data_IF_004929854223
#
_entry.id   IF_004929854223
#
_cell.length_a   1.000
_cell.length_b   1.000
_cell.length_c   1.000
_cell.angle_alpha   90.00
_cell.angle_beta   90.00
_cell.angle_gamma   90.00
#
_symmetry.space_group_name_H-M   'P 1'
#
loop_
_entity.id
_entity.type
_entity.pdbx_description
1 polymer ?
#
# COMPACT_ATOMS: atom_id res chain seq x y z
N UNK A 1 -17.15 16.46 -18.72
CA UNK A 1 -18.06 16.08 -17.79
C UNK A 1 -16.43 15.10 -17.05
N UNK A 2 -16.46 15.72 -16.17
CA UNK A 2 -15.00 15.36 -14.87
C UNK A 2 -15.46 14.14 -14.33
N UNK A 3 -14.93 13.11 -14.19
CA UNK A 3 -15.39 11.55 -13.46
C UNK A 3 -14.25 11.62 -12.54
N UNK A 4 -14.49 10.66 -11.48
CA UNK A 4 -13.20 10.23 -10.28
C UNK A 4 -12.14 9.62 -10.73
N UNK A 5 -11.90 9.24 -12.48
CA UNK A 5 -11.03 8.02 -12.81
C UNK A 5 -10.48 9.43 -13.94
N UNK A 6 -10.66 10.19 -14.65
CA UNK A 6 -9.72 11.13 -15.15
C UNK A 6 -8.57 10.81 -15.56
N UNK A 7 -8.48 10.28 -16.75
CA UNK A 7 -6.59 10.56 -16.51
C UNK A 7 -5.95 11.12 -16.62
N UNK A 8 -4.63 11.42 -15.66
CA UNK A 8 -3.78 12.27 -15.29
C UNK A 8 -2.76 12.57 -16.39
N UNK A 9 -2.68 14.07 -17.53
CA UNK A 9 -1.92 14.29 -18.05
C UNK A 9 -0.49 13.99 -17.40
N UNK A 10 0.14 13.21 -18.64
CA UNK A 10 1.96 13.09 -18.49
C UNK A 10 1.90 13.46 -19.55
N UNK A 11 3.31 14.11 -19.33
CA UNK A 11 4.22 14.84 -20.37
C UNK A 11 5.14 14.09 -20.39
N UNK A 12 5.51 12.95 -20.09
CA UNK A 12 7.27 12.09 -20.15
C UNK A 12 6.26 10.66 -20.30
N UNK A 13 6.52 10.04 -21.09
CA UNK A 13 6.46 8.69 -21.67
C UNK A 13 6.88 8.14 -20.51
N UNK A 14 8.28 8.19 -20.14
CA UNK A 14 9.22 6.89 -19.28
C UNK A 14 8.48 6.91 -18.21
N UNK A 15 8.00 8.16 -17.27
CA UNK A 15 7.45 7.76 -15.84
C UNK A 15 6.01 6.98 -16.46
N UNK A 16 5.20 6.67 -17.24
CA UNK A 16 4.16 6.24 -17.48
C UNK A 16 4.53 4.71 -17.05
N UNK A 17 5.40 4.36 -18.29
CA UNK A 17 6.44 3.11 -18.96
C UNK A 17 6.94 2.56 -17.51
N UNK A 18 7.46 3.48 -16.44
CA UNK A 18 7.79 3.30 -14.98
C UNK A 18 6.95 3.15 -13.95
N UNK A 19 5.05 3.38 -14.12
CA UNK A 19 4.49 3.54 -13.09
C UNK A 19 3.83 2.04 -13.51
N UNK A 20 3.31 1.96 -14.52
CA UNK A 20 2.64 0.94 -15.16
C UNK A 20 3.75 -0.50 -14.61
N UNK A 21 5.23 -0.33 -15.14
CA UNK A 21 6.15 -1.50 -14.93
C UNK A 21 5.81 -2.11 -13.41
N UNK A 22 5.69 -0.49 -12.42
CA UNK A 22 5.87 -0.88 -10.71
C UNK A 22 5.08 -1.65 -10.64
N UNK A 23 3.76 -1.84 -11.17
CA UNK A 23 2.71 -2.88 -10.54
C UNK A 23 2.77 -3.79 -10.91
N UNK A 24 3.95 -4.48 -11.98
CA UNK A 24 4.65 -5.83 -12.12
C UNK A 24 5.17 -6.27 -11.40
N UNK A 25 5.76 -5.00 -10.44
CA UNK A 25 7.22 -5.88 -9.65
C UNK A 25 6.59 -5.51 -8.09
N UNK A 26 5.78 -4.87 -7.96
CA UNK A 26 4.71 -4.65 -6.54
C UNK A 26 5.21 -5.75 -5.55
N UNK A 27 6.39 -5.04 -4.25
CA UNK A 27 6.06 -6.14 -3.23
C UNK A 27 5.70 -6.18 -2.49
N UNK A 28 5.26 -6.64 -1.09
CA UNK A 28 4.95 -6.66 0.17
C UNK A 28 6.32 -7.59 1.10
N UNK A 29 6.35 -6.88 1.94
CA UNK A 29 7.61 -7.19 2.67
C UNK A 29 7.48 -8.34 3.29
N UNK A 30 6.48 -8.64 3.56
CA UNK A 30 5.56 -10.46 4.35
C UNK A 30 4.30 -9.93 4.53
N UNK A 31 3.18 -11.18 4.55
CA UNK A 31 2.28 -11.60 4.68
C UNK A 31 2.04 -11.61 6.14
N UNK A 32 1.21 -10.64 6.86
CA UNK A 32 0.74 -10.86 7.96
C UNK A 32 -0.07 -11.92 8.24
N UNK A 33 0.16 -12.73 9.78
CA UNK A 33 0.25 -14.46 9.26
C UNK A 33 -0.41 -14.26 10.99
N UNK A 34 -1.05 -15.27 11.42
CA UNK A 34 -1.86 -15.33 12.77
C UNK A 34 -0.93 -15.09 14.13
N UNK A 35 0.11 -15.64 13.84
CA UNK A 35 1.51 -15.32 14.83
C UNK A 35 1.40 -14.34 15.08
N UNK A 36 1.55 -13.53 14.51
CA UNK A 36 2.11 -11.87 14.48
C UNK A 36 1.01 -11.13 15.04
N UNK A 37 1.74 -10.47 16.32
CA UNK A 37 1.24 -9.69 17.06
C UNK A 37 -0.14 -8.67 16.45
N UNK A 38 0.09 -8.05 15.24
CA UNK A 38 -0.85 -7.41 14.48
C UNK A 38 -2.03 -7.81 14.05
N UNK A 39 -2.11 -8.84 14.18
CA UNK A 39 -2.92 -9.95 13.23
C UNK A 39 -4.60 -9.44 14.02
N UNK A 40 -4.32 -10.00 15.28
CA UNK A 40 -5.49 -9.47 16.08
C UNK A 40 -5.98 -8.05 16.08
N UNK A 41 -5.40 -7.15 15.52
CA UNK A 41 -6.24 -6.10 15.02
C UNK A 41 -6.24 -5.41 13.70
N UNK A 42 -6.25 -6.74 13.00
CA UNK A 42 -6.88 -6.47 11.48
C UNK A 42 -8.13 -6.11 11.43
N UNK A 43 -9.29 -6.71 11.86
CA UNK A 43 -10.32 -6.01 12.05
C UNK A 43 -10.27 -4.30 11.76
N UNK A 44 -9.70 -4.20 13.08
CA UNK A 44 -10.13 -2.52 13.22
C UNK A 44 -9.10 -1.94 12.77
N UNK A 45 -7.77 -2.54 11.78
CA UNK A 45 -7.31 -1.62 10.74
C UNK A 45 -8.36 -1.47 9.53
N UNK A 46 -9.14 -2.93 8.98
CA UNK A 46 -9.59 -2.11 7.97
C UNK A 46 -10.92 -1.60 7.97
N UNK A 47 -10.95 -1.42 8.97
CA UNK A 47 -12.36 -0.26 9.81
C UNK A 47 -12.01 1.22 10.00
N UNK A 48 -10.74 1.59 9.52
CA UNK A 48 -10.02 2.56 9.64
C UNK A 48 -9.83 3.16 8.62
N UNK A 49 -9.57 4.62 8.41
CA UNK A 49 -9.62 5.43 7.10
C UNK A 49 -8.57 4.67 6.25
N UNK A 50 -8.38 4.46 5.49
CA UNK A 50 -7.36 4.44 4.78
C UNK A 50 -6.28 5.37 4.23
N UNK A 51 -4.93 5.39 4.35
CA UNK A 51 -3.54 6.67 3.72
C UNK A 51 -3.94 6.41 2.08
N UNK A 52 -3.83 5.59 1.78
CA UNK A 52 -4.46 5.54 0.31
C UNK A 52 -5.25 4.62 -0.20
N UNK A 53 -5.97 4.51 -1.00
CA UNK A 53 -6.37 3.09 -2.05
C UNK A 53 -5.65 3.24 -3.27
N UNK A 54 -5.22 1.68 -3.54
CA UNK A 54 -4.99 1.73 -5.18
C UNK A 54 -5.98 0.85 -6.18
N UNK A 55 -6.06 1.36 -7.07
CA UNK A 55 -6.85 0.60 -8.00
C UNK A 55 -6.51 0.24 -8.99
N UNK A 56 -6.64 -1.60 -9.38
CA UNK A 56 -6.40 -1.78 -10.96
C UNK A 56 -7.86 -2.16 -11.57
N UNK A 57 -7.86 -1.52 -12.44
CA UNK A 57 -9.37 -1.65 -13.76
C UNK A 57 -8.73 -3.42 -14.38
N UNK A 58 -9.00 -3.94 -14.30
CA UNK A 58 -8.52 -5.01 -15.68
C UNK A 58 -9.83 -4.79 -16.63
N UNK A 59 -8.87 -5.92 -17.88
CA UNK A 59 -9.39 -5.66 -19.27
C UNK A 59 -10.76 -6.13 -19.08
N UNK A 60 -11.26 -7.13 -18.16
CA UNK A 60 -12.29 -7.83 -18.22
C UNK A 60 -13.19 -7.43 -17.29
N UNK A 61 -13.41 -6.18 -17.02
CA UNK A 61 -14.14 -5.25 -15.97
C UNK A 61 -13.84 -5.39 -14.73
N UNK A 62 -13.21 -5.81 -14.38
CA UNK A 62 -12.87 -6.57 -12.46
C UNK A 62 -12.39 -5.17 -11.95
N UNK A 63 -12.50 -4.54 -10.92
CA UNK A 63 -11.58 -3.93 -10.26
C UNK A 63 -11.13 -4.12 -9.44
N UNK A 64 -9.81 -3.98 -8.73
CA UNK A 64 -9.08 -5.17 -7.97
C UNK A 64 -8.43 -3.65 -7.04
N UNK A 65 -8.85 -3.63 -5.36
CA UNK A 65 -8.37 -2.26 -4.75
C UNK A 65 -7.45 -3.39 -4.04
N UNK A 66 -6.77 -2.33 -3.39
CA UNK A 66 -5.21 -2.25 -2.60
C UNK A 66 -5.66 -1.16 -1.74
N UNK A 67 -6.15 -1.62 -0.50
CA UNK A 67 -6.65 -0.41 0.69
C UNK A 67 -4.97 -0.49 1.33
N UNK A 68 -4.52 0.97 1.75
CA UNK A 68 -3.08 0.93 2.54
C UNK A 68 -3.65 1.80 3.80
N UNK A 69 -3.27 1.18 4.89
CA UNK A 69 -3.24 1.73 6.12
C UNK A 69 -2.27 2.47 7.37
N UNK A 70 -2.27 3.52 8.06
CA UNK A 70 -1.40 4.20 8.53
C UNK A 70 -1.40 3.45 9.88
N UNK A 71 -0.93 3.28 10.57
CA UNK A 71 -1.11 2.57 12.10
C UNK A 71 0.22 2.60 12.60
N UNK A 72 0.26 3.71 13.92
CA UNK A 72 1.08 3.56 14.86
C UNK A 72 0.96 2.96 15.68
N UNK A 73 2.07 1.71 15.83
CA UNK A 73 1.74 0.20 16.85
C UNK A 73 2.06 1.38 17.74
N UNK A 74 0.52 0.98 19.01
CA UNK A 74 0.81 1.51 20.22
C UNK A 74 1.17 0.08 21.21
N UNK A 75 2.26 0.54 21.61
CA UNK A 75 3.84 -0.48 22.47
C UNK A 75 5.08 -0.38 21.24
N UNK A 76 5.75 -0.90 22.49
CA UNK A 76 7.49 -1.18 21.60
C UNK A 76 7.01 -2.17 21.71
N UNK A 77 7.25 -2.52 20.26
CA UNK A 77 7.94 -4.31 19.47
C UNK A 77 8.71 -4.67 19.53
N UNK A 78 8.91 -5.16 21.20
CA UNK A 78 10.22 -5.90 21.27
C UNK A 78 10.64 -7.41 20.25
N UNK A 79 11.59 -6.60 19.56
CA UNK A 79 11.86 -8.10 18.77
C UNK A 79 12.49 -9.54 19.59
N UNK A 80 12.34 -10.48 18.71
CA UNK A 80 13.07 -11.81 19.10
C UNK A 80 14.21 -11.31 19.99
N UNK A 81 15.11 -10.58 19.77
CA UNK A 81 16.32 -9.85 20.43
C UNK A 81 16.26 -8.50 21.68
N UNK A 82 15.17 -8.75 22.09
CA UNK A 82 15.07 -7.94 23.18
C UNK A 82 15.17 -6.30 22.67
N UNK A 83 15.61 -5.72 21.35
CA UNK A 83 15.42 -4.58 21.22
C UNK A 83 13.46 -3.94 20.58
N UNK A 84 13.68 -2.70 21.04
CA UNK A 84 12.79 -1.91 20.36
C UNK A 84 12.67 -2.03 18.76
N UNK A 85 11.63 -2.27 18.07
CA UNK A 85 11.50 -1.99 16.87
C UNK A 85 11.04 -1.03 17.46
N UNK A 86 11.99 0.47 16.68
CA UNK A 86 11.29 1.52 16.37
C UNK A 86 10.29 1.96 15.45
N UNK A 87 9.46 2.49 15.49
CA UNK A 87 8.59 2.77 14.19
C UNK A 87 8.59 2.56 13.11
N UNK A 88 8.51 2.01 12.02
CA UNK A 88 8.97 2.44 10.55
C UNK A 88 8.32 3.76 9.81
N UNK A 89 8.22 4.80 9.74
CA UNK A 89 7.22 5.61 9.58
C UNK A 89 7.10 5.17 7.78
N UNK A 90 7.50 4.42 6.99
CA UNK A 90 7.63 4.00 6.16
C UNK A 90 6.80 2.98 5.56
N UNK A 91 6.25 2.15 6.99
CA UNK A 91 5.30 1.27 6.86
C UNK A 91 3.87 1.10 6.95
N UNK A 92 3.30 0.47 5.78
CA UNK A 92 1.77 0.41 5.72
C UNK A 92 1.18 -1.05 5.93
N UNK A 93 0.07 -1.15 6.45
CA UNK A 93 -0.74 -2.47 6.83
C UNK A 93 -1.43 -2.05 5.49
N UNK A 94 -1.58 -3.05 4.42
CA UNK A 94 -1.94 -3.48 3.06
C UNK A 94 -3.27 -4.12 3.34
N UNK A 95 -4.46 -4.07 3.12
CA UNK A 95 -5.49 -5.01 2.70
C UNK A 95 -5.32 -5.42 1.08
N UNK A 96 -5.12 -6.55 0.70
CA UNK A 96 -4.60 -7.26 -0.49
C UNK A 96 -6.25 -7.22 -1.09
N UNK A 97 -6.26 -7.38 -2.52
CA UNK A 97 -7.23 -7.62 -2.85
C UNK A 97 -8.39 -8.99 -2.84
N UNK A 98 -7.64 -9.89 -1.77
CA UNK A 98 -7.97 -11.32 -1.51
C UNK A 98 -8.16 -11.33 -0.28
N UNK A 99 -8.63 -9.85 0.47
CA UNK A 99 -8.43 -9.64 1.94
C UNK A 99 -7.39 -10.13 2.75
N UNK A 100 -6.57 -10.28 2.38
CA UNK A 100 -5.17 -10.72 3.34
C UNK A 100 -4.91 -9.41 4.19
N UNK A 101 -4.23 -9.46 4.82
CA UNK A 101 -3.00 -8.35 5.32
C UNK A 101 -1.82 -8.38 4.59
N UNK A 102 -0.43 -7.59 4.81
CA UNK A 102 0.47 -7.78 4.28
C UNK A 102 1.30 -6.27 4.59
N UNK A 103 2.33 -6.30 4.91
CA UNK A 103 3.03 -5.32 4.99
C UNK A 103 3.91 -4.61 3.94
N UNK A 104 3.52 -3.21 3.43
CA UNK A 104 4.46 -2.64 2.39
C UNK A 104 4.94 -1.53 2.82
N UNK A 105 6.27 -1.54 2.02
CA UNK A 105 6.85 0.17 2.21
C UNK A 105 6.94 0.68 1.20
N UNK A 106 6.57 2.24 1.82
CA UNK A 106 6.90 3.27 0.63
C UNK A 106 7.96 3.46 -0.22
N UNK A 107 8.89 3.22 -0.03
CA UNK A 107 10.39 2.74 -0.98
C UNK A 107 10.29 1.75 -2.11
N UNK A 108 9.35 0.14 -1.36
CA UNK A 108 8.57 -0.44 -2.71
C UNK A 108 7.76 -0.12 -3.54
N UNK A 109 6.91 0.86 -2.91
CA UNK A 109 5.96 1.44 -3.72
C UNK A 109 5.86 2.98 -4.25
N UNK A 110 7.09 3.58 -4.31
CA UNK A 110 7.41 5.24 -4.52
C UNK A 110 6.96 5.52 -6.05
N UNK A 111 6.53 4.39 -6.86
CA UNK A 111 7.07 4.42 -8.45
C UNK A 111 5.14 4.49 -8.43
N UNK A 112 4.76 4.00 -7.74
CA UNK A 112 2.84 4.39 -7.75
C UNK A 112 2.41 5.46 -6.61
N UNK A 113 3.51 5.80 -5.82
CA UNK A 113 3.12 6.76 -4.88
C UNK A 113 3.33 8.20 -5.22
N UNK A 114 3.78 8.32 -6.62
CA UNK A 114 3.95 10.12 -7.33
C UNK A 114 2.77 10.78 -7.09
N UNK A 115 3.13 12.33 -6.22
CA UNK A 115 2.28 13.02 -6.49
C UNK A 115 2.00 13.62 -7.94
N UNK A 116 0.46 14.75 -7.89
CA UNK A 116 0.46 15.02 -9.78
C UNK A 116 1.14 15.57 -10.14
N UNK A 117 2.15 15.98 -9.34
CA UNK A 117 3.24 17.33 -9.66
C UNK A 117 4.70 16.41 -10.20
N UNK A 118 4.70 15.16 -9.30
CA UNK A 118 6.12 14.70 -9.46
C UNK A 118 5.94 13.75 -11.14
N UNK A 119 4.28 13.61 -11.41
CA UNK A 119 3.77 12.92 -12.73
C UNK A 119 3.78 13.56 -13.97
N UNK A 120 3.80 14.91 -13.82
CA UNK A 120 3.84 16.24 -15.32
C UNK A 120 5.54 16.83 -14.92
#
# INVERSE_FOLDING_TARGET
MGGAFEPLPFSNPQLLYSAVAAVRTLKYEGAVVSTDNIWEKKDSIFNSTPAFSFYVHTTEGEILETRAFYKKTEGILVGEDGTPHEWDPDRFYAELPDGRMALIQRYGWRNLMLTPWEFN
#
